data_IF_089274272506
#
_entry.id   IF_089274272506
#
_cell.length_a   1.000
_cell.length_b   1.000
_cell.length_c   1.000
_cell.angle_alpha   90.00
_cell.angle_beta   90.00
_cell.angle_gamma   90.00
#
_symmetry.space_group_name_H-M   'P 1'
#
loop_
_entity.id
_entity.type
_entity.pdbx_description
1 polymer ?
#
# COMPACT_ATOMS: atom_id res chain seq x y z
N UNK A 1 -3.61 21.26 11.92
CA UNK A 1 -3.09 22.39 11.32
C UNK A 1 -1.47 22.39 10.89
N UNK A 2 -1.06 21.65 10.95
CA UNK A 2 0.48 21.29 10.64
C UNK A 2 0.86 20.35 9.55
N UNK A 3 -0.54 19.29 9.18
CA UNK A 3 -0.67 19.20 7.97
C UNK A 3 -1.38 19.97 6.67
N UNK A 4 -2.41 20.55 7.28
CA UNK A 4 -2.69 21.67 6.25
C UNK A 4 -1.90 22.52 5.68
N UNK A 5 -1.22 23.30 6.84
CA UNK A 5 0.26 23.47 5.91
C UNK A 5 0.93 23.13 5.20
N UNK A 6 1.42 22.04 5.29
CA UNK A 6 2.10 21.15 4.48
C UNK A 6 1.29 20.68 3.22
N UNK A 7 -0.22 20.61 3.43
CA UNK A 7 -0.74 20.02 2.16
C UNK A 7 -0.88 21.59 1.11
N UNK A 8 -1.58 22.08 1.85
CA UNK A 8 -1.71 23.56 0.88
C UNK A 8 0.04 23.87 0.39
N UNK A 9 0.60 24.37 1.26
CA UNK A 9 2.46 24.03 0.57
C UNK A 9 2.87 24.00 -0.60
N UNK A 10 2.22 22.60 -0.27
CA UNK A 10 2.95 21.36 -1.55
C UNK A 10 2.25 20.92 -2.99
N UNK A 11 0.35 21.95 -3.06
CA UNK A 11 -0.18 21.99 -3.73
C UNK A 11 -0.62 23.41 -4.16
N UNK A 12 -0.10 24.57 -3.38
CA UNK A 12 0.32 25.67 -4.39
C UNK A 12 1.47 25.65 -4.98
N UNK A 13 3.01 25.23 -4.03
CA UNK A 13 4.17 25.60 -5.30
C UNK A 13 3.75 25.04 -6.18
N UNK A 14 2.85 23.48 -6.38
CA UNK A 14 3.57 22.76 -8.13
C UNK A 14 2.61 23.54 -8.52
N UNK A 15 0.96 24.45 -8.52
CA UNK A 15 0.29 24.91 -9.25
C UNK A 15 0.82 26.45 -9.75
N UNK A 16 1.69 27.29 -8.76
CA UNK A 16 2.41 28.20 -8.73
C UNK A 16 3.81 27.78 -9.90
N UNK A 17 4.20 27.01 -9.52
CA UNK A 17 5.32 26.35 -10.28
C UNK A 17 4.54 26.27 -11.96
N UNK A 18 3.68 25.50 -12.17
CA UNK A 18 2.95 25.20 -13.62
C UNK A 18 2.67 26.54 -14.19
N UNK A 19 1.87 27.69 -13.54
CA UNK A 19 1.24 28.53 -14.25
C UNK A 19 2.55 29.77 -14.20
N UNK A 20 3.68 29.72 -13.84
CA UNK A 20 4.69 30.77 -14.32
C UNK A 20 5.23 30.56 -15.34
N UNK A 21 5.49 28.89 -15.23
CA UNK A 21 6.13 27.87 -16.58
C UNK A 21 5.85 28.53 -17.60
N UNK A 22 6.39 28.46 -18.74
CA UNK A 22 5.30 27.94 -19.96
C UNK A 22 4.46 27.02 -20.24
N UNK A 23 3.61 27.37 -20.65
CA UNK A 23 3.23 28.48 -21.51
C UNK A 23 2.51 29.50 -21.42
N UNK A 24 2.19 29.53 -20.12
CA UNK A 24 1.14 30.60 -19.09
C UNK A 24 1.75 31.32 -18.43
N UNK A 25 3.11 31.62 -18.07
CA UNK A 25 3.66 33.21 -17.77
C UNK A 25 2.92 34.02 -16.95
N UNK A 26 2.19 33.57 -16.02
CA UNK A 26 1.68 34.06 -14.94
C UNK A 26 2.72 34.71 -13.81
N UNK A 27 3.11 36.35 -14.04
CA UNK A 27 3.46 36.83 -13.11
C UNK A 27 3.04 36.50 -11.06
N UNK A 28 4.18 35.86 -10.41
CA UNK A 28 4.14 35.64 -9.24
C UNK A 28 2.87 37.05 -8.29
N UNK A 29 3.19 37.79 -8.49
CA UNK A 29 2.33 38.75 -7.85
C UNK A 29 0.82 38.94 -8.28
N UNK A 30 0.23 38.27 -9.15
CA UNK A 30 -0.83 38.10 -10.08
C UNK A 30 -1.62 37.74 -8.97
N UNK A 31 -2.87 38.22 -8.73
CA UNK A 31 -4.15 38.51 -7.94
C UNK A 31 -4.79 37.29 -7.85
N UNK A 32 -4.46 36.29 -9.03
CA UNK A 32 -4.89 34.88 -9.39
C UNK A 32 -4.20 34.33 -8.41
N UNK A 33 -2.99 34.62 -8.33
CA UNK A 33 -1.83 33.51 -7.56
C UNK A 33 -2.60 33.17 -6.10
N UNK A 34 -2.81 34.63 -5.49
CA UNK A 34 -2.83 34.82 -4.21
C UNK A 34 -4.34 34.25 -3.84
N UNK A 35 -5.70 34.92 -4.85
CA UNK A 35 -6.86 34.69 -4.23
C UNK A 35 -6.74 32.59 -4.59
N UNK A 36 -6.13 31.94 -5.51
CA UNK A 36 -6.07 30.15 -5.44
C UNK A 36 -5.58 30.17 -4.32
N UNK A 37 -4.26 30.75 -3.68
CA UNK A 37 -4.11 30.29 -2.52
C UNK A 37 -4.82 30.48 -1.46
N UNK A 38 -5.45 31.56 -1.36
CA UNK A 38 -6.46 31.89 -0.20
C UNK A 38 -8.22 30.52 -0.12
N UNK A 39 -8.23 30.96 -1.59
CA UNK A 39 -9.23 29.59 -1.35
C UNK A 39 -9.01 28.15 -1.38
N UNK A 40 -8.28 28.02 -1.78
CA UNK A 40 -7.51 26.28 -1.60
C UNK A 40 -7.15 26.25 -0.36
N UNK A 41 -6.71 27.13 0.88
CA UNK A 41 -6.78 27.27 2.24
C UNK A 41 -8.00 26.96 2.55
N UNK A 42 -8.86 28.11 2.35
CA UNK A 42 -10.34 27.94 2.73
C UNK A 42 -10.85 26.54 2.56
N UNK A 43 -10.52 26.14 1.19
CA UNK A 43 -11.02 24.99 1.05
C UNK A 43 -10.44 23.47 2.06
N UNK A 44 -9.44 23.50 2.34
CA UNK A 44 -8.68 22.67 3.37
C UNK A 44 -9.22 22.90 4.53
N UNK A 45 -9.49 23.84 5.48
CA UNK A 45 -10.20 24.47 6.32
C UNK A 45 -11.60 23.85 6.74
N UNK A 46 -12.20 23.84 5.70
CA UNK A 46 -13.55 23.95 5.50
C UNK A 46 -13.40 22.15 5.20
N UNK A 47 -12.69 21.33 4.99
CA UNK A 47 -12.68 20.23 4.48
C UNK A 47 -12.44 19.08 5.48
N UNK A 48 -11.42 20.06 6.09
CA UNK A 48 -10.59 19.66 7.38
C UNK A 48 -10.94 20.08 8.85
N UNK A 49 -11.96 20.54 9.18
CA UNK A 49 -12.60 21.05 9.92
C UNK A 49 -14.26 21.64 10.18
N UNK A 50 -14.41 21.10 8.86
CA UNK A 50 -16.40 21.34 8.88
C UNK A 50 -16.66 20.21 9.47
N UNK A 51 -17.78 20.40 10.44
CA UNK A 51 -18.70 18.77 11.17
C UNK A 51 -19.00 18.28 9.56
N UNK A 52 -18.85 17.26 10.01
CA UNK A 52 -18.84 16.04 8.84
C UNK A 52 -21.28 16.14 9.21
N UNK A 53 -21.52 16.07 7.75
CA UNK A 53 -22.48 16.45 7.79
C UNK A 53 -23.50 15.66 8.01
N UNK A 54 -24.84 15.76 8.48
CA UNK A 54 -25.80 14.72 9.15
C UNK A 54 -25.93 13.73 8.45
N UNK A 55 -25.92 13.96 7.20
CA UNK A 55 -25.94 12.75 5.58
C UNK A 55 -25.03 11.66 5.95
N UNK A 56 -23.86 12.27 5.50
CA UNK A 56 -22.84 11.73 6.09
C UNK A 56 -22.72 10.85 7.21
N UNK A 57 -22.89 11.35 8.40
CA UNK A 57 -22.84 10.65 9.72
C UNK A 57 -23.80 9.42 9.66
N UNK A 58 -24.93 9.57 9.16
CA UNK A 58 -26.06 8.48 8.93
C UNK A 58 -25.48 7.48 8.09
N UNK A 59 -24.97 7.63 6.87
CA UNK A 59 -24.46 6.85 6.20
C UNK A 59 -23.47 6.38 6.80
N UNK A 60 -22.29 6.67 7.51
CA UNK A 60 -21.28 6.37 7.75
C UNK A 60 -21.52 5.06 8.91
N UNK A 61 -22.93 5.38 9.93
CA UNK A 61 -23.19 4.31 10.89
C UNK A 61 -24.21 3.14 9.78
N UNK A 62 -24.73 3.71 8.73
CA UNK A 62 -25.64 2.24 8.41
C UNK A 62 -24.25 1.75 7.43
N UNK A 63 -23.56 1.76 6.68
CA UNK A 63 -22.34 1.42 6.53
C UNK A 63 -21.25 0.10 7.58
N UNK A 64 -21.79 0.66 8.71
CA UNK A 64 -20.78 0.60 9.54
C UNK A 64 -21.37 -1.16 10.29
N UNK A 65 -22.69 -0.61 10.19
CA UNK A 65 -24.06 -1.66 10.16
C UNK A 65 -24.08 -2.81 9.48
N UNK A 66 -24.19 -2.36 8.41
CA UNK A 66 -23.80 -3.66 7.35
C UNK A 66 -22.46 -4.55 7.51
N UNK A 67 -20.94 -3.45 7.28
CA UNK A 67 -19.93 -4.27 8.07
C UNK A 67 -19.86 -5.16 8.72
N UNK A 68 -20.70 -4.96 9.91
CA UNK A 68 -20.61 -5.80 11.18
C UNK A 68 -22.31 -7.00 10.66
N UNK A 69 -22.99 -6.67 10.05
CA UNK A 69 -24.04 -7.78 9.91
C UNK A 69 -23.48 -8.95 9.00
N UNK A 70 -22.69 -8.19 7.89
CA UNK A 70 -21.82 -9.50 6.87
C UNK A 70 -21.01 -9.96 7.86
N UNK A 71 -19.79 -9.58 8.61
CA UNK A 71 -18.97 -10.23 9.25
C UNK A 71 -19.88 -11.33 10.25
N UNK A 72 -20.72 -11.33 10.81
CA UNK A 72 -21.55 -11.76 11.43
C UNK A 72 -21.97 -13.05 10.93
N UNK A 73 -22.63 -13.25 10.14
CA UNK A 73 -23.12 -14.00 8.76
C UNK A 73 -21.89 -14.46 8.25
N UNK A 74 -20.24 -14.40 7.91
CA UNK A 74 -19.70 -15.17 7.45
C UNK A 74 -18.76 -15.82 8.78
N UNK A 75 -18.92 -15.45 9.88
CA UNK A 75 -19.03 -16.24 10.84
C UNK A 75 -19.99 -16.96 11.12
N UNK A 76 -21.29 -16.61 11.50
CA UNK A 76 -22.16 -17.89 11.48
C UNK A 76 -22.13 -19.02 10.95
N UNK A 77 -22.23 -18.51 9.59
CA UNK A 77 -21.98 -20.11 8.12
C UNK A 77 -21.13 -20.11 8.07
N UNK A 78 -20.02 -19.98 8.99
CA UNK A 78 -18.39 -20.41 8.23
C UNK A 78 -17.87 -20.34 7.04
N UNK A 79 -18.43 -19.32 6.52
CA UNK A 79 -17.96 -18.63 5.33
C UNK A 79 -16.93 -17.41 4.85
N UNK A 80 -16.09 -17.71 4.26
CA UNK A 80 -14.70 -16.91 3.35
C UNK A 80 -15.11 -15.95 2.69
N UNK A 81 -14.82 -14.62 2.74
CA UNK A 81 -14.72 -13.50 1.77
C UNK A 81 -13.33 -13.17 1.29
N UNK A 82 -13.24 -13.59 0.12
CA UNK A 82 -11.96 -13.27 -0.38
C UNK A 82 -12.24 -12.53 -2.00
N UNK A 83 -11.03 -11.72 -2.16
CA UNK A 83 -10.85 -10.78 -3.88
C UNK A 83 -10.42 -11.97 -4.18
N UNK A 84 -11.06 -12.47 -5.70
CA UNK A 84 -10.73 -13.66 -6.70
C UNK A 84 -9.81 -13.05 -7.63
N UNK A 85 -8.46 -13.77 -8.31
CA UNK A 85 -7.43 -13.63 -8.75
C UNK A 85 -7.72 -13.12 -10.18
N UNK A 86 -8.48 -13.14 -10.54
CA UNK A 86 -9.18 -11.92 -11.67
C UNK A 86 -10.50 -11.43 -12.40
N UNK A 87 -10.60 -10.55 -11.89
CA UNK A 87 -11.96 -9.69 -12.71
C UNK A 87 -12.58 -8.74 -11.45
N UNK A 88 -11.47 -8.43 -10.27
CA UNK A 88 -12.11 -7.54 -9.16
C UNK A 88 -13.22 -8.00 -8.63
N UNK A 89 -13.92 -9.44 -8.70
CA UNK A 89 -14.69 -9.83 -7.78
C UNK A 89 -14.71 -10.20 -6.57
N UNK A 90 -15.51 -10.46 -5.88
CA UNK A 90 -15.56 -10.91 -4.51
C UNK A 90 -15.85 -12.84 -4.74
N UNK A 91 -15.04 -13.69 -3.81
CA UNK A 91 -15.71 -15.05 -3.54
C UNK A 91 -16.32 -14.94 -2.14
N UNK A 92 -17.32 -15.28 -2.22
CA UNK A 92 -17.95 -15.98 -0.98
C UNK A 92 -18.02 -18.03 -1.34
N UNK A 93 -17.40 -18.46 0.17
CA UNK A 93 -17.93 -19.73 -0.38
C UNK A 93 -17.49 -20.22 1.33
N UNK A 94 -17.24 -21.04 1.47
CA UNK A 94 -17.28 -22.26 2.72
C UNK A 94 -15.41 -22.47 3.21
N UNK A 95 -15.34 -21.65 4.05
CA UNK A 95 -14.33 -22.01 4.76
C UNK A 95 -13.95 -22.60 5.20
N UNK A 96 -13.98 -24.02 5.41
CA UNK A 96 -13.48 -25.33 5.38
C UNK A 96 -13.02 -25.97 4.28
N UNK A 97 -13.93 -25.60 3.10
CA UNK A 97 -13.22 -25.99 1.23
C UNK A 97 -12.82 -25.02 0.87
N UNK A 98 -12.22 -23.80 1.14
CA UNK A 98 -11.33 -23.40 0.99
C UNK A 98 -9.93 -23.68 1.52
N UNK A 99 -9.74 -23.99 3.38
CA UNK A 99 -8.95 -24.40 3.22
C UNK A 99 -8.21 -25.68 3.34
N UNK A 100 -8.91 -26.45 2.70
CA UNK A 100 -8.90 -28.28 2.25
C UNK A 100 -8.13 -27.63 0.80
N UNK A 101 -8.16 -26.86 0.29
CA UNK A 101 -7.65 -26.71 -1.24
C UNK A 101 -6.38 -25.80 -0.78
N UNK A 102 -6.09 -24.73 0.50
CA UNK A 102 -5.29 -24.69 0.76
C UNK A 102 -4.16 -25.40 1.53
N UNK A 103 -4.08 -26.50 2.12
CA UNK A 103 -3.73 -27.63 2.55
C UNK A 103 -3.49 -28.28 1.54
N UNK A 104 -4.11 -28.91 0.66
CA UNK A 104 -3.86 -29.22 -0.35
C UNK A 104 -2.60 -28.97 -1.70
N UNK A 105 -2.51 -27.52 -1.69
CA UNK A 105 -1.39 -26.78 -2.36
C UNK A 105 -0.43 -26.95 -1.83
N UNK A 106 -0.18 -26.80 -0.20
CA UNK A 106 1.16 -26.74 0.47
C UNK A 106 1.67 -28.82 0.47
N UNK A 107 0.95 -29.38 0.66
CA UNK A 107 0.94 -30.73 0.33
C UNK A 107 1.78 -31.43 -0.78
N UNK A 108 1.04 -30.74 -2.34
CA UNK A 108 1.74 -31.24 -3.38
C UNK A 108 2.89 -30.28 -4.24
N UNK A 109 2.88 -29.45 -3.11
CA UNK A 109 4.09 -28.02 -3.73
C UNK A 109 5.24 -28.42 -2.53
N UNK A 110 4.93 -28.58 -1.37
CA UNK A 110 6.23 -28.62 -0.85
C UNK A 110 6.80 -27.64 -0.66
N UNK A 111 6.71 -26.17 -1.03
CA UNK A 111 7.04 -25.40 -1.31
C UNK A 111 7.22 -24.19 0.26
N UNK A 112 6.63 -24.20 0.95
CA UNK A 112 6.51 -23.56 2.23
C UNK A 112 6.36 -24.39 3.36
N UNK A 113 7.69 -23.81 4.44
CA UNK A 113 6.84 -24.42 5.63
C UNK A 113 6.44 -23.57 6.47
N UNK A 114 5.99 -23.75 7.80
CA UNK A 114 5.32 -23.30 8.58
C UNK A 114 6.35 -22.48 9.66
N UNK A 115 6.34 -21.60 9.98
CA UNK A 115 7.28 -21.13 11.06
C UNK A 115 6.76 -21.40 12.40
N UNK A 116 7.74 -21.38 13.28
CA UNK A 116 7.69 -21.64 14.67
C UNK A 116 7.33 -20.10 15.36
N UNK A 117 8.52 -19.29 15.26
CA UNK A 117 8.53 -17.90 15.31
C UNK A 117 8.12 -16.79 14.45
N UNK A 118 7.89 -15.89 15.21
CA UNK A 118 7.85 -14.61 14.48
C UNK A 118 9.13 -13.99 13.98
N UNK A 119 9.89 -13.95 12.77
CA UNK A 119 11.41 -13.98 12.49
C UNK A 119 11.10 -12.10 11.94
N UNK A 120 10.73 -11.33 12.44
CA UNK A 120 10.10 -10.00 11.25
C UNK A 120 11.42 -9.16 11.78
N UNK A 121 11.72 -8.86 13.35
CA UNK A 121 12.82 -8.23 14.08
C UNK A 121 13.77 -9.18 13.71
N UNK A 122 14.26 -10.03 13.29
CA UNK A 122 15.63 -10.57 13.16
C UNK A 122 15.94 -10.44 11.54
N UNK A 123 14.95 -9.98 10.91
CA UNK A 123 15.02 -10.15 9.41
C UNK A 123 15.36 -8.65 9.20
N UNK A 124 14.64 -7.82 10.02
CA UNK A 124 14.47 -6.54 9.76
C UNK A 124 16.37 -5.81 10.30
N UNK A 125 16.81 -6.34 11.17
CA UNK A 125 18.06 -6.40 11.87
C UNK A 125 18.90 -6.60 11.27
N UNK A 126 19.08 -8.15 10.59
CA UNK A 126 20.35 -8.34 9.73
C UNK A 126 19.82 -7.79 8.19
N UNK A 127 19.06 -6.94 7.43
CA UNK A 127 19.18 -5.81 6.57
C UNK A 127 19.72 -4.60 6.99
N UNK A 128 19.02 -4.07 7.99
CA UNK A 128 19.56 -2.95 8.57
C UNK A 128 21.71 -3.20 8.54
N UNK A 129 21.54 -4.12 9.33
CA UNK A 129 23.21 -4.24 9.62
C UNK A 129 24.18 -4.58 8.33
N UNK A 130 23.15 -5.49 6.99
CA UNK A 130 24.19 -5.07 5.57
C UNK A 130 24.08 -3.63 5.32
N UNK A 131 23.11 -3.30 5.04
CA UNK A 131 23.24 -2.03 5.02
C UNK A 131 24.17 -0.85 5.31
N UNK A 132 24.10 -0.85 6.85
CA UNK A 132 25.19 -0.39 7.65
C UNK A 132 26.81 -0.51 7.41
N UNK A 133 26.87 -1.53 7.05
CA UNK A 133 28.49 -2.27 6.62
C UNK A 133 28.84 -1.87 5.12
N UNK A 134 27.71 -2.14 4.28
CA UNK A 134 28.01 -1.94 3.07
C UNK A 134 28.40 -0.15 2.80
N UNK A 135 27.73 0.40 3.64
CA UNK A 135 28.03 2.24 3.73
C UNK A 135 29.41 2.36 4.31
N UNK A 136 29.59 1.74 5.95
CA UNK A 136 30.73 1.94 6.53
C UNK A 136 31.53 1.60 5.60
N UNK A 137 31.64 0.13 4.94
CA UNK A 137 33.16 0.17 3.39
C UNK A 137 32.94 1.24 2.36
N UNK A 138 32.02 1.79 2.00
CA UNK A 138 31.85 2.82 1.03
C UNK A 138 31.64 1.97 -0.05
N UNK A 139 30.84 0.74 -0.07
CA UNK A 139 30.30 -0.08 -1.25
C UNK A 139 28.99 0.94 -1.84
N UNK A 140 28.58 1.53 -1.29
CA UNK A 140 27.11 2.17 -1.50
C UNK A 140 27.13 3.63 -1.33
N UNK A 141 26.79 4.27 -2.01
CA UNK A 141 26.77 6.02 -1.87
C UNK A 141 26.03 6.19 -0.73
N UNK A 142 25.85 7.42 0.00
CA UNK A 142 24.99 8.05 0.90
C UNK A 142 23.55 8.20 0.47
N UNK A 143 23.39 7.88 -0.75
CA UNK A 143 21.62 8.33 -1.04
C UNK A 143 20.93 6.87 -1.39
N UNK A 144 21.75 6.23 -2.07
CA UNK A 144 22.00 4.56 -2.17
C UNK A 144 21.08 4.16 -0.53
N UNK A 145 22.14 4.21 0.26
CA UNK A 145 21.57 3.44 1.75
C UNK A 145 20.91 4.26 2.39
N UNK A 146 20.33 5.55 2.63
CA UNK A 146 19.14 6.27 2.07
C UNK A 146 17.84 5.42 1.37
N UNK A 147 18.43 5.20 0.44
CA UNK A 147 16.82 4.94 -0.59
C UNK A 147 16.64 3.43 -0.48
N UNK A 148 17.57 2.86 0.24
CA UNK A 148 17.46 1.55 0.64
C UNK A 148 16.86 0.94 1.97
N UNK A 149 17.24 1.87 2.89
CA UNK A 149 16.94 1.29 4.28
C UNK A 149 15.50 1.49 4.32
N UNK A 150 14.93 0.10 5.38
CA UNK A 150 13.71 -0.40 5.77
C UNK A 150 13.33 1.07 7.05
N UNK A 151 11.37 1.40 6.86
CA UNK A 151 11.40 2.42 7.62
C UNK A 151 10.84 1.27 8.37
N UNK A 152 11.45 1.49 9.89
CA UNK A 152 11.11 0.47 10.80
C UNK A 152 9.43 0.45 11.30
N UNK A 153 8.70 1.88 10.99
CA UNK A 153 7.29 1.79 11.54
C UNK A 153 6.45 1.52 10.22
N UNK A 154 7.00 1.65 8.79
CA UNK A 154 5.88 0.72 8.02
C UNK A 154 6.38 -0.83 7.21
N UNK A 155 7.32 -1.32 7.66
CA UNK A 155 7.71 -2.31 7.30
C UNK A 155 6.91 -3.51 8.05
N UNK A 156 6.73 -4.54 7.38
CA UNK A 156 5.92 -5.64 7.94
C UNK A 156 6.72 -7.20 7.59
N UNK A 157 6.18 -8.33 8.10
CA UNK A 157 6.34 -9.37 7.50
C UNK A 157 5.58 -9.93 6.23
N UNK A 158 6.52 -10.29 5.25
CA UNK A 158 6.35 -10.74 4.26
C UNK A 158 5.78 -12.33 4.78
N UNK A 159 3.91 -12.05 3.69
CA UNK A 159 3.23 -13.10 4.58
C UNK A 159 2.39 -13.87 3.26
N UNK A 160 1.99 -14.98 2.92
CA UNK A 160 1.44 -15.89 2.17
C UNK A 160 0.11 -15.50 2.41
N UNK A 161 -1.01 -15.08 1.07
CA UNK A 161 -2.54 -15.60 1.44
C UNK A 161 -2.81 -16.09 -0.17
N UNK A 162 -4.32 -16.43 0.23
CA UNK A 162 -4.07 -17.23 -1.24
C UNK A 162 -5.46 -16.45 -1.88
N UNK A 163 -5.51 -16.31 -3.22
CA UNK A 163 -7.01 -15.96 -3.72
C UNK A 163 -7.20 -16.93 -4.53
N UNK A 164 -8.62 -17.10 -4.76
CA UNK A 164 -9.36 -18.14 -5.50
C UNK A 164 -9.67 -17.88 -6.91
N UNK A 165 -8.95 -18.94 -7.76
CA UNK A 165 -9.32 -18.80 -9.01
C UNK A 165 -10.73 -19.03 -9.91
N UNK A 166 -11.86 -18.61 -9.24
CA UNK A 166 -13.02 -18.53 -10.19
C UNK A 166 -13.33 -18.62 -11.45
N UNK A 167 -12.19 -19.05 -11.95
CA UNK A 167 -12.05 -19.03 -13.54
C UNK A 167 -12.05 -20.43 -13.93
N UNK A 168 -11.40 -20.94 -12.87
CA UNK A 168 -11.31 -22.72 -13.10
C UNK A 168 -12.21 -23.76 -12.79
N UNK A 169 -12.52 -24.87 -12.96
CA UNK A 169 -13.68 -25.50 -12.66
C UNK A 169 -13.34 -26.04 -11.50
N UNK A 170 -12.42 -26.50 -10.52
CA UNK A 170 -12.09 -26.57 -9.34
C UNK A 170 -12.09 -25.64 -8.32
N UNK A 171 -12.46 -24.35 -8.71
CA UNK A 171 -11.83 -23.26 -7.92
C UNK A 171 -10.76 -23.55 -7.10
N UNK A 172 -9.42 -23.77 -7.87
CA UNK A 172 -8.68 -23.85 -7.02
C UNK A 172 -7.89 -22.04 -6.40
N UNK A 173 -6.68 -22.59 -5.33
CA UNK A 173 -6.16 -21.61 -5.25
C UNK A 173 -4.83 -20.76 -5.80
N UNK A 174 -4.66 -19.71 -5.70
CA UNK A 174 -3.27 -19.09 -6.17
C UNK A 174 -2.95 -18.43 -4.77
N UNK A 175 -1.43 -18.82 -4.38
CA UNK A 175 -0.72 -18.40 -3.77
C UNK A 175 -0.03 -16.91 -3.89
N UNK A 176 -0.27 -16.15 -2.81
CA UNK A 176 0.72 -14.61 -3.00
C UNK A 176 1.01 -14.46 -2.07
N UNK A 177 2.53 -13.88 -2.44
CA UNK A 177 3.48 -13.93 -1.15
C UNK A 177 3.69 -12.16 -1.40
N UNK A 178 3.09 -11.66 -0.59
CA UNK A 178 3.32 -10.37 -0.29
C UNK A 178 4.48 -9.48 0.48
N UNK A 179 5.09 -9.07 -0.47
CA UNK A 179 6.39 -8.25 0.09
C UNK A 179 6.63 -7.15 0.00
N UNK A 180 5.12 -6.23 -0.34
CA UNK A 180 5.48 -4.58 -0.88
C UNK A 180 6.40 -4.04 0.23
N UNK A 181 5.89 -4.51 1.61
CA UNK A 181 6.47 -3.99 2.85
C UNK A 181 7.24 -4.89 3.80
N UNK A 182 8.05 -5.54 2.96
CA UNK A 182 9.09 -6.73 3.52
C UNK A 182 10.08 -5.82 3.82
N UNK A 183 11.34 -5.99 4.65
CA UNK A 183 12.54 -5.37 4.82
C UNK A 183 13.15 -5.49 4.13
N UNK A 184 13.18 -5.88 2.51
CA UNK A 184 13.97 -6.16 1.39
C UNK A 184 13.75 -5.67 0.03
N UNK A 185 12.28 -4.91 0.26
CA UNK A 185 11.88 -4.10 -0.46
C UNK A 185 12.36 -2.92 -1.43
N UNK A 186 12.92 -1.74 -0.85
CA UNK A 186 13.44 -0.96 -1.00
C UNK A 186 14.64 -1.44 -1.47
N UNK A 187 15.57 -2.14 -1.16
CA UNK A 187 16.42 -2.68 -1.94
C UNK A 187 16.15 -3.69 -3.72
N UNK A 188 14.95 -3.82 -3.51
CA UNK A 188 14.78 -4.67 -4.82
C UNK A 188 14.51 -3.66 -5.91
N UNK A 189 13.66 -2.42 -5.34
CA UNK A 189 13.13 -1.42 -5.81
C UNK A 189 14.73 -0.76 -6.84
N UNK A 190 15.52 -0.63 -5.76
CA UNK A 190 16.99 0.18 -6.15
C UNK A 190 17.45 -0.60 -7.34
N UNK A 191 17.78 -2.38 -7.29
CA UNK A 191 18.09 -3.39 -7.87
C UNK A 191 17.14 -3.16 -9.43
N UNK A 192 15.81 -3.20 -9.31
CA UNK A 192 14.75 -3.00 -10.54
C UNK A 192 14.82 -1.83 -10.83
N UNK A 193 15.53 -0.93 -10.62
CA UNK A 193 15.62 0.55 -11.34
C UNK A 193 17.11 0.68 -11.91
N UNK A 194 17.67 0.00 -11.75
CA UNK A 194 19.10 -0.20 -12.10
C UNK A 194 19.70 -1.25 -13.51
N UNK A 195 18.70 -2.44 -12.71
CA UNK A 195 18.74 -3.70 -14.16
C UNK A 195 17.59 -3.49 -15.22
N UNK A 196 16.31 -1.99 -14.71
CA UNK A 196 15.17 -1.93 -15.88
C UNK A 196 15.39 -2.06 -17.07
N UNK A 197 16.34 -1.04 -17.27
CA UNK A 197 17.10 -0.16 -18.79
C UNK A 197 17.38 -1.52 -19.32
N UNK A 198 18.13 -2.74 -18.89
CA UNK A 198 18.49 -3.52 -19.93
C UNK A 198 17.53 -4.29 -20.70
N UNK A 199 16.10 -4.52 -19.84
CA UNK A 199 14.97 -5.14 -20.67
C UNK A 199 14.20 -4.44 -21.20
N UNK A 200 14.24 -3.09 -21.08
CA UNK A 200 13.64 -1.94 -21.39
C UNK A 200 14.54 -1.29 -23.07
N UNK A 201 15.38 -1.83 -23.26
CA UNK A 201 16.18 -1.62 -24.73
C UNK A 201 15.84 -2.30 -25.48
N UNK A 202 14.72 -3.46 -25.63
CA UNK A 202 14.20 -4.37 -26.71
C UNK A 202 12.92 -3.53 -27.28
#
# INVERSE_FOLDING_TARGET
EVQIEKEHKKINDAVQHHLISPPHHVPLTSLILTTYSNELLNYFNHSYFAPISYQDQLRAIEQATTATSIRRKLEKFNLILRITDKGHNFYVGSMIEFEKKVQKFFQDTKAFIELTENPFNEILNKVIQLLNRLREKNFILAWQYKKMMPDRTKCELAHLYFNPKTHKEDISVRPIENTILAATTNISNLLDEIIRPIFDSK
#
